data_IF_206945970191
#
_entry.id   IF_206945970191
#
_cell.length_a   1.000
_cell.length_b   1.000
_cell.length_c   1.000
_cell.angle_alpha   90.00
_cell.angle_beta   90.00
_cell.angle_gamma   90.00
#
_symmetry.space_group_name_H-M   'P 1'
#
loop_
_entity.id
_entity.type
_entity.pdbx_description
1 polymer ?
#
# COMPACT_ATOMS: atom_id res chain seq x y z
N UNK A 1 -0.94 -34.25 35.66
CA UNK A 1 -1.61 -33.12 35.90
C UNK A 1 -1.71 -32.36 34.50
N UNK A 2 -2.77 -32.07 33.52
CA UNK A 2 -2.20 -31.81 32.37
C UNK A 2 -2.48 -29.92 32.50
N UNK A 3 -0.94 -29.68 32.36
CA UNK A 3 -0.57 -28.29 32.34
C UNK A 3 -1.57 -27.64 31.39
N UNK A 4 -2.84 -27.14 31.83
CA UNK A 4 -4.00 -26.35 30.62
C UNK A 4 -3.79 -25.19 30.34
N UNK A 5 -2.41 -24.73 29.26
CA UNK A 5 -2.66 -23.16 29.00
C UNK A 5 -3.37 -22.25 29.46
N UNK A 6 -3.59 -21.46 30.17
CA UNK A 6 -4.29 -20.26 30.52
C UNK A 6 -4.45 -19.47 29.40
N UNK A 7 -5.62 -19.93 28.67
CA UNK A 7 -6.11 -19.24 27.51
C UNK A 7 -6.88 -17.65 28.49
N UNK A 8 -6.34 -16.67 27.51
CA UNK A 8 -7.37 -15.45 28.23
C UNK A 8 -8.55 -15.25 28.43
N UNK A 9 -9.23 -15.81 27.84
CA UNK A 9 -10.70 -16.16 28.00
C UNK A 9 -11.01 -17.99 28.44
N UNK A 10 -11.68 -18.11 28.85
CA UNK A 10 -12.25 -19.27 29.71
C UNK A 10 -13.02 -19.91 28.51
N UNK A 11 -13.56 -20.98 27.48
CA UNK A 11 -13.72 -21.66 26.83
C UNK A 11 -15.84 -21.24 27.15
N UNK A 12 -16.16 -21.16 28.38
CA UNK A 12 -17.26 -20.46 28.86
C UNK A 12 -17.70 -18.93 28.47
N UNK A 13 -16.77 -18.55 28.41
CA UNK A 13 -16.67 -16.56 28.43
C UNK A 13 -16.43 -16.54 27.03
N UNK A 14 -16.18 -17.07 26.06
CA UNK A 14 -15.99 -16.53 24.49
C UNK A 14 -17.23 -17.33 24.20
N UNK A 15 -17.67 -18.64 24.70
CA UNK A 15 -18.92 -18.47 24.04
C UNK A 15 -20.60 -17.70 24.51
N UNK A 16 -20.39 -17.37 25.64
CA UNK A 16 -20.96 -15.94 26.26
C UNK A 16 -20.72 -14.61 25.15
N UNK A 17 -19.92 -14.11 25.07
CA UNK A 17 -19.67 -13.46 24.14
C UNK A 17 -19.95 -13.98 22.40
N UNK A 18 -20.11 -14.54 21.89
CA UNK A 18 -20.45 -15.06 20.63
C UNK A 18 -22.03 -15.17 20.85
N UNK A 19 -22.60 -15.25 21.66
CA UNK A 19 -24.03 -15.35 22.23
C UNK A 19 -24.85 -14.46 22.62
N UNK A 20 -24.48 -13.50 22.93
CA UNK A 20 -24.74 -11.89 23.49
C UNK A 20 -24.80 -12.03 24.82
N UNK A 21 -24.57 -13.42 25.45
CA UNK A 21 -24.91 -13.04 26.35
C UNK A 21 -26.69 -13.63 27.05
N UNK A 22 -27.31 -13.75 25.69
CA UNK A 22 -28.74 -14.05 25.97
C UNK A 22 -29.47 -14.64 26.37
N UNK A 23 -28.45 -16.60 27.52
CA UNK A 23 -28.84 -17.72 28.31
C UNK A 23 -28.52 -16.60 29.62
N UNK A 24 -27.93 -15.83 29.81
CA UNK A 24 -27.48 -15.23 31.16
C UNK A 24 -28.13 -14.22 32.14
N UNK A 25 -28.72 -14.73 33.12
CA UNK A 25 -29.19 -14.09 33.90
C UNK A 25 -28.87 -12.09 33.87
N UNK A 26 -29.45 -11.17 34.40
CA UNK A 26 -28.93 -9.86 34.51
C UNK A 26 -27.51 -9.41 35.19
N UNK A 27 -28.06 -10.01 35.91
CA UNK A 27 -26.54 -9.78 37.57
C UNK A 27 -25.65 -10.72 37.51
N UNK A 28 -25.64 -11.86 36.83
CA UNK A 28 -24.45 -12.60 36.27
C UNK A 28 -23.80 -11.92 35.20
N UNK A 29 -24.55 -11.76 34.11
CA UNK A 29 -24.36 -11.29 32.66
C UNK A 29 -23.16 -9.96 33.12
N UNK A 30 -23.84 -8.75 33.89
CA UNK A 30 -22.95 -7.72 34.33
C UNK A 30 -21.49 -7.90 34.86
N UNK A 31 -21.71 -9.15 36.06
CA UNK A 31 -20.49 -9.30 36.17
C UNK A 31 -19.48 -10.33 35.65
N UNK A 32 -19.92 -10.72 34.65
CA UNK A 32 -19.23 -11.48 33.55
C UNK A 32 -18.65 -10.63 32.47
N UNK A 33 -19.72 -9.88 31.86
CA UNK A 33 -18.77 -8.82 31.10
C UNK A 33 -18.12 -7.89 31.87
N UNK A 34 -18.09 -7.23 32.87
CA UNK A 34 -16.72 -6.72 33.94
C UNK A 34 -15.85 -7.18 33.65
N UNK A 35 -15.95 -9.21 34.04
CA UNK A 35 -14.45 -9.81 33.79
C UNK A 35 -13.88 -9.74 33.49
N UNK A 36 -14.79 -10.33 31.78
CA UNK A 36 -14.16 -10.17 30.30
C UNK A 36 -13.24 -9.08 30.25
N UNK A 37 -14.06 -7.92 29.82
CA UNK A 37 -13.37 -6.98 29.68
C UNK A 37 -12.39 -6.39 30.60
N UNK A 38 -12.13 -6.67 31.97
CA UNK A 38 -11.07 -6.63 32.37
C UNK A 38 -9.69 -7.50 32.06
N UNK A 39 -9.99 -8.66 31.79
CA UNK A 39 -9.33 -9.87 31.43
C UNK A 39 -8.53 -9.32 29.66
N UNK A 40 -9.75 -9.14 28.89
CA UNK A 40 -9.30 -8.30 27.39
C UNK A 40 -8.23 -7.35 27.73
N UNK A 41 -8.61 -6.27 28.28
CA UNK A 41 -7.79 -4.86 29.08
C UNK A 41 -6.13 -5.57 29.38
N UNK A 42 -6.54 -6.30 30.50
CA UNK A 42 -5.05 -6.55 30.56
C UNK A 42 -4.16 -7.31 29.37
N UNK A 43 -4.58 -8.74 28.89
CA UNK A 43 -4.44 -8.98 27.92
C UNK A 43 -3.59 -8.19 26.63
N UNK A 44 -3.81 -6.88 26.48
CA UNK A 44 -4.00 -5.68 25.91
C UNK A 44 -2.27 -4.88 25.85
N UNK A 45 -2.63 -5.07 27.90
CA UNK A 45 -1.52 -3.97 28.46
C UNK A 45 -0.21 -5.47 28.90
N UNK A 46 -0.35 -6.95 28.92
CA UNK A 46 0.59 -7.47 28.59
C UNK A 46 1.59 -7.84 27.27
N UNK A 47 1.20 -6.47 26.58
CA UNK A 47 1.89 -7.05 25.34
C UNK A 47 3.50 -5.69 25.65
N UNK A 48 3.51 -4.98 26.72
CA UNK A 48 4.62 -4.17 27.25
C UNK A 48 5.42 -4.74 27.62
N UNK A 49 5.26 -5.98 28.19
CA UNK A 49 5.80 -6.91 28.64
C UNK A 49 6.60 -7.43 27.88
N UNK A 50 5.66 -8.47 26.85
CA UNK A 50 6.18 -9.15 25.61
C UNK A 50 6.88 -8.44 24.88
N UNK A 51 6.49 -6.93 24.55
CA UNK A 51 7.34 -6.42 23.75
C UNK A 51 8.82 -6.00 23.67
N UNK A 52 9.47 -6.48 25.39
CA UNK A 52 11.14 -6.80 25.68
C UNK A 52 11.54 -8.16 26.14
N UNK A 53 10.31 -8.87 25.97
CA UNK A 53 11.22 -10.23 26.20
C UNK A 53 12.32 -11.23 25.31
N UNK A 54 13.56 -11.86 25.54
CA UNK A 54 14.49 -11.88 24.68
C UNK A 54 13.66 -12.81 23.83
N UNK A 55 14.37 -12.66 22.24
CA UNK A 55 14.28 -13.42 21.36
C UNK A 55 13.60 -14.80 21.31
N UNK A 56 15.35 -15.29 22.31
CA UNK A 56 15.30 -16.99 22.21
C UNK A 56 13.74 -17.54 22.91
N UNK A 57 12.96 -16.60 24.07
CA UNK A 57 12.17 -16.96 24.96
C UNK A 57 10.76 -16.96 23.22
N UNK A 58 10.99 -16.63 22.44
CA UNK A 58 10.00 -16.82 21.44
C UNK A 58 10.08 -17.73 19.98
N UNK A 59 11.59 -18.16 20.22
CA UNK A 59 12.04 -19.34 19.67
C UNK A 59 11.21 -20.27 19.74
N UNK A 60 11.36 -20.55 21.46
CA UNK A 60 11.00 -22.00 22.12
C UNK A 60 10.00 -21.62 22.59
N UNK A 61 8.79 -20.80 22.35
CA UNK A 61 7.26 -20.82 22.82
C UNK A 61 6.33 -21.14 21.09
N UNK A 62 7.38 -20.87 20.26
CA UNK A 62 6.65 -21.32 19.00
C UNK A 62 7.30 -22.37 17.95
N UNK A 63 8.46 -23.45 18.84
CA UNK A 63 9.27 -24.04 18.21
C UNK A 63 8.58 -25.42 17.41
N UNK A 64 7.56 -26.03 18.29
CA UNK A 64 6.92 -26.96 17.89
C UNK A 64 5.30 -26.46 16.46
N UNK A 65 5.31 -25.00 16.42
CA UNK A 65 3.93 -24.46 15.72
C UNK A 65 4.58 -24.60 14.28
N UNK A 66 4.21 -24.71 13.15
CA UNK A 66 4.72 -24.61 11.35
C UNK A 66 4.13 -22.83 11.30
N UNK A 67 5.19 -22.58 10.49
CA UNK A 67 4.79 -21.07 9.55
C UNK A 67 3.69 -21.04 9.35
N UNK A 68 2.87 -21.70 8.55
CA UNK A 68 1.35 -21.54 8.56
C UNK A 68 0.58 -21.19 9.31
N UNK A 69 0.52 -22.09 10.57
CA UNK A 69 -0.67 -21.54 11.76
C UNK A 69 -0.01 -20.34 12.51
N UNK A 70 1.69 -19.96 12.38
CA UNK A 70 1.84 -18.81 13.32
C UNK A 70 1.75 -17.61 12.31
N UNK A 71 1.82 -17.75 11.11
CA UNK A 71 1.17 -16.55 10.22
C UNK A 71 -0.76 -16.33 10.13
N UNK A 72 -1.18 -17.75 11.04
CA UNK A 72 -3.08 -17.14 10.85
C UNK A 72 -2.92 -16.70 12.12
N UNK A 73 -2.04 -17.11 12.95
CA UNK A 73 -2.41 -16.73 14.05
C UNK A 73 -1.87 -15.09 14.59
N UNK A 74 -0.92 -14.67 13.99
CA UNK A 74 -0.16 -12.92 14.35
C UNK A 74 -1.26 -12.48 12.64
N UNK A 75 -1.76 -12.89 11.70
CA UNK A 75 -2.91 -11.84 10.92
C UNK A 75 -3.70 -11.80 12.12
N UNK A 76 -4.57 -12.92 12.78
CA UNK A 76 -5.21 -12.82 14.21
C UNK A 76 -5.68 -11.49 14.90
N UNK A 77 -4.38 -11.81 15.57
CA UNK A 77 -3.45 -10.57 16.24
C UNK A 77 -3.43 -9.21 15.94
N UNK A 78 -3.02 -9.06 14.53
CA UNK A 78 -2.60 -7.63 13.89
C UNK A 78 -4.21 -7.07 13.63
N UNK A 79 -5.95 -7.80 13.65
CA UNK A 79 -7.06 -7.28 13.12
C UNK A 79 -7.39 -7.31 14.51
N UNK A 80 -6.79 -7.91 15.37
CA UNK A 80 -7.43 -7.18 16.57
C UNK A 80 -7.12 -6.29 17.30
N UNK A 81 -5.58 -5.97 17.02
CA UNK A 81 -5.12 -4.56 17.77
C UNK A 81 -5.70 -3.68 16.65
N UNK A 82 -5.53 -3.48 15.11
CA UNK A 82 -6.38 -2.94 14.40
C UNK A 82 -7.62 -2.35 15.01
N UNK A 83 -8.22 -3.62 15.10
CA UNK A 83 -9.95 -2.97 15.50
C UNK A 83 -9.89 -2.08 16.71
N UNK A 84 -9.31 -2.91 17.68
CA UNK A 84 -9.23 -1.66 18.89
C UNK A 84 -8.78 -0.52 18.58
N UNK A 85 -7.70 -0.02 17.63
CA UNK A 85 -7.30 1.18 17.22
C UNK A 85 -8.51 1.59 16.68
N UNK A 86 -9.01 1.40 16.19
CA UNK A 86 -10.07 1.96 15.31
C UNK A 86 -11.80 2.12 15.96
N UNK A 87 -11.88 1.31 17.05
CA UNK A 87 -12.96 1.63 17.89
C UNK A 87 -12.64 2.54 19.25
N UNK A 88 -11.54 2.91 19.23
CA UNK A 88 -11.02 4.02 20.27
C UNK A 88 -10.23 5.12 19.21
N UNK A 89 -10.59 5.70 18.15
CA UNK A 89 -10.43 6.66 17.28
C UNK A 89 -8.71 7.17 17.59
N UNK A 90 -7.57 5.97 17.40
CA UNK A 90 -6.44 6.61 17.57
C UNK A 90 -6.29 6.28 16.22
N UNK A 91 -4.89 7.40 15.89
CA UNK A 91 -4.54 7.12 14.30
C UNK A 91 -3.19 6.31 14.80
N UNK A 92 -2.98 5.69 13.20
CA UNK A 92 -2.10 4.60 12.98
C UNK A 92 -0.64 5.06 13.01
N UNK A 93 -0.48 6.10 12.58
CA UNK A 93 0.75 7.25 12.72
C UNK A 93 1.19 7.57 14.14
N UNK A 94 0.43 7.89 15.13
CA UNK A 94 0.58 7.99 16.69
C UNK A 94 1.19 6.65 17.24
N UNK A 95 0.43 5.57 17.30
CA UNK A 95 0.75 4.20 17.48
C UNK A 95 2.23 3.89 17.12
N UNK A 96 2.15 4.38 15.78
CA UNK A 96 3.91 3.82 14.97
C UNK A 96 5.02 5.14 15.68
N UNK A 97 4.47 6.16 15.88
CA UNK A 97 5.79 6.97 16.92
C UNK A 97 5.72 6.47 18.33
N UNK A 98 4.82 6.03 18.80
CA UNK A 98 5.03 5.53 20.45
C UNK A 98 5.86 4.34 20.48
N UNK A 99 5.11 3.53 19.26
CA UNK A 99 6.06 2.21 19.31
C UNK A 99 8.01 2.26 19.29
N UNK A 100 7.79 3.30 18.92
CA UNK A 100 9.22 3.62 18.07
C UNK A 100 9.88 4.48 19.11
N UNK A 101 9.40 5.33 20.56
CA UNK A 101 9.70 5.43 21.25
C UNK A 101 9.96 4.68 22.25
N UNK A 102 9.22 3.75 22.47
CA UNK A 102 8.99 2.35 23.31
C UNK A 102 10.45 2.03 23.20
N UNK A 103 10.88 1.14 21.72
CA UNK A 103 12.13 0.57 21.15
C UNK A 103 13.31 1.44 21.56
N UNK A 104 13.06 3.15 21.33
CA UNK A 104 14.33 3.55 21.55
C UNK A 104 14.63 3.78 23.13
N UNK A 105 13.46 3.41 23.90
CA UNK A 105 13.59 3.68 25.15
C UNK A 105 14.04 1.91 26.15
N UNK A 106 14.19 1.18 25.10
CA UNK A 106 14.80 -0.65 25.25
C UNK A 106 16.05 -0.85 24.37
N UNK A 107 16.63 0.40 24.65
CA UNK A 107 18.33 0.35 23.67
C UNK A 107 19.14 -0.51 24.24
N UNK A 108 19.45 0.11 25.58
CA UNK A 108 20.32 -0.96 26.16
C UNK A 108 20.37 -2.16 26.34
N UNK A 109 19.36 -3.15 26.29
CA UNK A 109 19.27 -4.36 26.98
C UNK A 109 18.37 -5.16 25.74
N UNK A 110 17.61 -4.67 24.96
CA UNK A 110 16.25 -5.15 24.05
C UNK A 110 17.00 -6.34 23.06
N UNK A 111 15.84 -6.57 22.43
CA UNK A 111 15.94 -7.92 21.28
C UNK A 111 16.55 -7.60 20.39
N UNK A 112 16.75 -8.20 19.74
CA UNK A 112 17.78 -7.45 18.16
C UNK A 112 17.17 -7.77 17.34
N UNK A 113 15.71 -8.56 17.70
CA UNK A 113 14.78 -8.58 16.40
C UNK A 113 13.85 -7.56 16.33
N UNK A 114 13.87 -6.37 17.30
CA UNK A 114 13.18 -5.02 17.35
C UNK A 114 14.13 -4.12 16.21
N UNK A 115 15.29 -4.72 16.15
CA UNK A 115 15.97 -3.54 15.36
C UNK A 115 15.39 -3.64 13.46
N UNK A 116 15.29 -5.25 13.31
CA UNK A 116 15.20 -5.33 12.56
C UNK A 116 13.28 -5.11 11.77
N UNK A 117 12.63 -4.45 12.95
CA UNK A 117 11.13 -4.17 12.72
C UNK A 117 10.62 -2.92 11.75
N UNK A 118 10.95 -2.32 10.77
CA UNK A 118 10.66 -1.24 10.06
C UNK A 118 8.72 -1.41 10.33
N UNK A 119 8.58 -0.18 11.27
CA UNK A 119 7.82 0.38 11.32
C UNK A 119 7.71 2.03 10.56
N UNK A 120 6.59 2.35 9.96
CA UNK A 120 6.77 3.30 8.88
C UNK A 120 5.13 4.01 9.01
N UNK A 121 5.60 5.45 8.81
CA UNK A 121 4.35 6.75 9.37
C UNK A 121 3.35 6.46 7.52
N UNK A 122 2.15 7.36 7.48
CA UNK A 122 2.13 7.16 6.51
C UNK A 122 2.67 8.22 5.98
N UNK A 123 2.97 9.38 6.42
CA UNK A 123 4.18 10.49 5.87
C UNK A 123 5.67 10.14 5.17
N UNK A 124 5.74 8.76 5.67
CA UNK A 124 6.96 8.42 5.26
C UNK A 124 6.69 7.37 4.01
N UNK A 125 5.89 6.59 3.96
CA UNK A 125 5.00 5.53 2.99
C UNK A 125 4.98 6.74 1.63
N UNK A 126 4.39 7.88 1.66
CA UNK A 126 4.11 9.14 1.10
C UNK A 126 5.61 9.16 0.43
N UNK A 127 6.36 9.86 1.44
CA UNK A 127 7.52 10.55 1.04
C UNK A 127 8.29 9.15 0.20
N UNK A 128 8.13 7.96 0.80
CA UNK A 128 9.00 7.02 0.21
C UNK A 128 8.33 6.99 -1.54
N UNK A 129 7.20 6.49 -1.68
CA UNK A 129 6.35 6.72 -3.01
C UNK A 129 6.64 8.00 -3.72
N UNK A 130 6.98 8.93 -3.33
CA UNK A 130 7.28 10.38 -3.87
C UNK A 130 8.48 10.22 -4.69
N UNK A 131 9.63 9.57 -3.81
CA UNK A 131 10.71 9.46 -4.23
C UNK A 131 11.02 8.29 -5.04
N UNK A 132 10.73 7.32 -4.83
CA UNK A 132 10.82 6.16 -5.48
C UNK A 132 9.95 6.34 -7.07
N UNK A 133 9.18 7.00 -7.28
CA UNK A 133 8.02 8.17 -8.40
C UNK A 133 8.99 8.80 -9.05
N UNK A 134 9.34 9.79 -8.34
CA UNK A 134 10.86 10.63 -8.59
C UNK A 134 11.73 9.88 -9.40
N UNK A 135 12.03 8.70 -8.81
CA UNK A 135 13.61 8.30 -9.60
C UNK A 135 12.53 7.09 -11.00
N UNK A 136 11.70 6.61 -10.79
CA UNK A 136 11.31 5.91 -12.14
C UNK A 136 10.63 7.17 -12.98
N UNK A 137 9.65 8.03 -12.62
CA UNK A 137 9.42 9.25 -13.84
C UNK A 137 10.91 10.25 -13.73
N UNK A 138 11.91 10.20 -13.53
CA UNK A 138 12.77 10.53 -13.81
C UNK A 138 12.59 10.49 -15.27
N UNK A 139 12.56 11.98 -16.48
CA UNK A 139 12.45 11.83 -17.97
C UNK A 139 13.43 11.29 -18.69
N UNK A 140 12.50 9.81 -18.93
CA UNK A 140 13.30 9.23 -19.86
C UNK A 140 13.93 9.42 -21.14
N UNK A 141 14.93 9.29 -21.68
CA UNK A 141 16.01 9.53 -22.71
C UNK A 141 14.88 9.85 -23.70
N UNK A 142 13.98 8.80 -23.89
CA UNK A 142 12.87 8.95 -24.79
C UNK A 142 11.79 9.99 -24.56
N UNK A 143 11.44 10.32 -23.19
CA UNK A 143 10.58 11.52 -23.43
C UNK A 143 10.99 12.64 -23.66
N UNK A 144 12.44 12.73 -23.16
CA UNK A 144 12.86 14.18 -23.58
C UNK A 144 13.21 13.93 -24.99
N UNK A 145 13.43 13.08 -25.85
CA UNK A 145 13.71 12.73 -27.26
C UNK A 145 12.02 12.95 -28.08
N UNK A 146 11.24 12.71 -27.18
CA UNK A 146 9.79 12.49 -28.20
C UNK A 146 8.98 13.55 -27.95
N UNK A 147 9.45 14.91 -26.59
CA UNK A 147 9.53 16.51 -26.42
C UNK A 147 9.59 17.25 -27.50
N UNK A 148 11.20 16.71 -27.76
CA UNK A 148 12.30 17.49 -28.68
C UNK A 148 11.73 17.44 -30.17
N UNK A 149 11.32 16.04 -30.42
CA UNK A 149 10.97 15.85 -31.39
C UNK A 149 9.71 16.70 -31.87
N UNK A 150 8.36 16.32 -31.17
CA UNK A 150 7.01 17.13 -31.41
C UNK A 150 7.43 18.97 -31.24
N UNK A 151 8.33 19.73 -30.60
CA UNK A 151 8.65 20.93 -30.26
C UNK A 151 8.96 21.22 -32.12
N UNK A 152 10.51 20.12 -31.77
CA UNK A 152 10.71 20.42 -33.92
C UNK A 152 9.69 20.37 -34.58
N UNK A 153 9.17 19.21 -34.75
CA UNK A 153 8.31 18.77 -35.75
C UNK A 153 7.13 20.05 -36.03
N UNK A 154 6.76 20.45 -34.62
CA UNK A 154 5.62 21.65 -34.72
C UNK A 154 5.53 22.52 -35.44
N UNK A 155 7.09 23.03 -34.55
CA UNK A 155 7.85 24.50 -35.33
C UNK A 155 7.51 24.75 -36.97
N UNK A 156 8.45 23.61 -37.10
CA UNK A 156 8.76 23.38 -39.00
C UNK A 156 7.36 23.36 -39.64
N UNK A 157 6.40 22.34 -39.20
CA UNK A 157 5.24 22.47 -39.87
C UNK A 157 4.38 24.13 -39.72
N UNK A 158 4.40 24.60 -38.13
CA UNK A 158 3.86 26.25 -38.19
C UNK A 158 4.04 26.91 -39.24
N UNK A 159 5.98 26.93 -39.19
CA UNK A 159 6.71 27.79 -40.24
C UNK A 159 6.11 27.55 -41.36
N UNK A 160 5.99 26.28 -42.18
CA UNK A 160 5.49 26.14 -43.63
C UNK A 160 4.25 26.12 -43.78
N UNK A 161 3.65 26.44 -42.76
CA UNK A 161 1.84 26.84 -42.75
C UNK A 161 1.53 28.51 -42.71
N UNK A 162 2.88 29.01 -41.86
CA UNK A 162 2.56 30.15 -42.64
C UNK A 162 3.10 30.92 -43.55
N UNK A 163 4.55 30.14 -44.28
CA UNK A 163 4.75 30.32 -45.34
C UNK A 163 4.08 30.06 -46.37
N UNK A 164 3.26 29.11 -46.66
CA UNK A 164 2.52 28.76 -47.07
C UNK A 164 0.53 29.74 -47.65
N UNK A 165 0.65 30.67 -46.57
CA UNK A 165 0.03 31.82 -46.86
C UNK A 165 0.78 33.27 -47.51
N UNK A 166 1.98 33.32 -47.18
CA UNK A 166 2.67 34.57 -47.56
C UNK A 166 2.99 34.43 -48.99
N UNK A 167 3.51 33.17 -49.32
CA UNK A 167 4.23 32.53 -50.62
C UNK A 167 4.04 31.15 -51.13
N UNK A 168 3.04 30.92 -51.36
CA UNK A 168 2.03 29.98 -52.04
C UNK A 168 2.97 29.13 -53.23
N UNK A 169 3.40 29.71 -54.31
CA UNK A 169 4.66 29.47 -55.22
C UNK A 169 5.64 28.69 -54.89
N UNK A 170 5.98 29.25 -53.69
CA UNK A 170 7.44 28.63 -53.45
C UNK A 170 7.35 27.51 -52.51
N UNK A 171 5.92 27.59 -51.89
CA UNK A 171 5.91 26.22 -50.82
C UNK A 171 5.00 25.03 -51.88
N UNK A 172 4.59 25.52 -52.77
CA UNK A 172 4.09 24.50 -54.22
C UNK A 172 5.41 23.56 -54.74
N UNK A 173 6.51 24.12 -54.30
CA UNK A 173 7.98 23.12 -55.16
C UNK A 173 8.55 23.38 -53.75
N UNK A 174 9.81 23.33 -54.12
CA UNK A 174 10.76 22.86 -53.07
C UNK A 174 10.59 23.41 -51.32
N UNK A 175 9.86 24.45 -51.56
CA UNK A 175 9.72 25.15 -50.15
C UNK A 175 8.89 24.32 -49.49
N UNK A 176 8.05 22.86 -49.86
CA UNK A 176 7.27 22.35 -49.14
C UNK A 176 7.98 20.65 -48.13
N UNK A 177 9.55 21.02 -48.83
CA UNK A 177 10.35 19.99 -47.68
C UNK A 177 10.91 20.02 -46.43
N UNK A 178 10.96 21.58 -45.72
CA UNK A 178 11.01 21.37 -44.09
C UNK A 178 9.60 21.24 -43.80
N UNK A 179 8.54 20.87 -44.68
CA UNK A 179 6.91 20.64 -43.88
C UNK A 179 7.16 18.70 -43.65
N UNK A 180 7.51 18.23 -44.90
CA UNK A 180 7.07 16.98 -45.14
C UNK A 180 8.27 16.78 -44.27
N UNK A 181 9.65 17.04 -43.95
CA UNK A 181 10.53 16.60 -42.72
C UNK A 181 9.67 16.91 -41.52
N UNK A 182 9.05 17.97 -41.46
CA UNK A 182 8.64 18.52 -40.05
C UNK A 182 7.46 17.37 -39.68
N UNK A 183 6.81 17.11 -40.67
CA UNK A 183 5.18 16.20 -40.24
C UNK A 183 6.14 14.35 -40.13
N UNK A 184 7.20 13.61 -40.51
CA UNK A 184 8.02 12.93 -40.41
C UNK A 184 8.38 13.21 -38.65
N UNK A 185 9.04 14.17 -38.23
CA UNK A 185 9.99 14.37 -36.82
C UNK A 185 8.08 14.72 -36.11
N UNK A 186 7.12 15.21 -36.75
CA UNK A 186 6.02 14.84 -35.47
C UNK A 186 5.87 13.57 -35.59
N UNK A 187 5.46 12.48 -36.98
CA UNK A 187 5.36 11.07 -36.23
C UNK A 187 5.64 10.13 -35.81
N UNK A 188 7.46 11.02 -35.86
CA UNK A 188 8.34 9.63 -34.87
C UNK A 188 8.13 9.78 -33.57
N UNK A 189 7.92 11.41 -33.15
CA UNK A 189 8.02 11.94 -31.69
C UNK A 189 6.73 11.41 -31.27
N UNK A 190 5.30 11.44 -31.96
CA UNK A 190 3.63 10.92 -31.93
C UNK A 190 4.02 9.27 -31.65
N UNK A 191 4.69 8.37 -32.73
CA UNK A 191 4.94 6.79 -32.57
C UNK A 191 5.60 6.59 -31.23
N UNK A 192 6.37 7.17 -30.59
CA UNK A 192 7.26 7.12 -29.14
C UNK A 192 6.57 7.19 -28.53
N UNK A 193 5.34 8.08 -28.37
CA UNK A 193 4.48 8.29 -27.74
C UNK A 193 3.38 7.30 -27.38
N UNK A 194 3.06 7.13 -28.13
CA UNK A 194 2.11 6.23 -29.08
C UNK A 194 2.52 4.21 -28.41
N UNK A 195 3.81 4.06 -28.65
CA UNK A 195 4.42 2.72 -27.92
C UNK A 195 4.70 2.63 -26.69
N UNK A 196 4.92 4.12 -26.47
CA UNK A 196 4.55 4.47 -24.75
C UNK A 196 3.31 4.06 -23.99
N UNK A 197 2.38 4.56 -24.82
CA UNK A 197 1.08 4.48 -23.89
C UNK A 197 0.47 3.17 -23.96
N UNK A 198 0.85 2.17 -25.26
CA UNK A 198 0.56 0.69 -25.90
C UNK A 198 0.97 0.24 -24.62
N UNK A 199 2.27 0.17 -24.24
CA UNK A 199 3.45 -0.10 -23.44
C UNK A 199 2.84 -0.23 -21.97
N UNK A 200 2.54 1.10 -21.49
CA UNK A 200 2.87 1.15 -19.88
C UNK A 200 1.17 1.66 -19.30
N UNK A 201 -0.33 1.88 -20.64
CA UNK A 201 -1.44 1.88 -19.69
C UNK A 201 -1.94 1.07 -20.58
N UNK A 202 -1.73 0.20 -22.10
CA UNK A 202 -2.91 -0.47 -22.40
C UNK A 202 -2.39 -1.68 -22.04
N UNK A 203 -1.26 -2.12 -22.29
CA UNK A 203 -0.83 -3.66 -21.75
C UNK A 203 -0.87 -4.12 -20.32
N UNK A 204 -0.69 -3.50 -18.89
CA UNK A 204 -1.31 -3.92 -17.76
C UNK A 204 -2.96 -3.73 -17.96
N UNK A 205 -3.50 -3.12 -18.40
CA UNK A 205 -4.81 -2.97 -18.50
C UNK A 205 -5.44 -4.10 -18.72
N UNK A 206 -5.16 -4.29 -20.22
CA UNK A 206 -5.31 -5.87 -20.57
C UNK A 206 -4.71 -6.99 -19.82
N UNK A 207 -4.13 -6.78 -19.15
CA UNK A 207 -3.50 -8.04 -18.03
C UNK A 207 -3.98 -8.02 -17.06
N UNK A 208 -4.74 -6.80 -16.23
CA UNK A 208 -5.53 -6.73 -15.63
C UNK A 208 -7.29 -7.12 -15.66
N UNK A 209 -7.50 -7.27 -16.74
CA UNK A 209 -8.50 -7.49 -17.59
C UNK A 209 -9.09 -9.04 -17.53
N UNK A 210 -7.29 -9.70 -17.93
CA UNK A 210 -7.52 -11.24 -17.95
C UNK A 210 -7.19 -11.65 -16.78
N UNK A 211 -6.47 -11.17 -15.92
CA UNK A 211 -6.59 -12.04 -14.37
C UNK A 211 -7.86 -11.72 -13.69
N UNK A 212 -8.50 -11.09 -14.07
CA UNK A 212 -9.69 -10.59 -13.03
C UNK A 212 -10.72 -9.46 -13.84
N UNK A 213 -11.61 -10.66 -14.21
CA UNK A 213 -12.30 -10.39 -15.70
C UNK A 213 -13.82 -9.35 -14.69
N UNK A 214 -14.08 -10.38 -13.55
CA UNK A 214 -15.51 -10.07 -12.84
C UNK A 214 -15.24 -9.01 -11.87
N UNK A 215 -14.23 -9.00 -11.12
CA UNK A 215 -13.81 -7.35 -10.66
C UNK A 215 -14.01 -6.07 -11.16
N UNK A 216 -13.14 -6.17 -12.41
CA UNK A 216 -13.09 -5.21 -13.35
C UNK A 216 -14.18 -4.69 -13.79
N UNK A 217 -15.95 -5.67 -14.25
CA UNK A 217 -16.72 -5.61 -14.49
C UNK A 217 -17.51 -4.87 -13.47
N UNK A 218 -17.57 -5.10 -12.26
CA UNK A 218 -18.01 -4.47 -11.33
C UNK A 218 -17.38 -3.34 -10.91
N UNK A 219 -16.12 -2.83 -11.29
CA UNK A 219 -15.77 -1.40 -11.08
C UNK A 219 -16.21 -0.52 -11.97
N UNK A 220 -16.55 -0.81 -13.16
CA UNK A 220 -17.17 -0.16 -13.94
C UNK A 220 -18.39 0.05 -13.94
N UNK A 221 -19.34 -0.92 -13.45
CA UNK A 221 -20.97 -0.79 -13.27
C UNK A 221 -21.08 0.23 -11.85
N UNK A 222 -20.03 0.06 -11.21
CA UNK A 222 -20.03 0.83 -9.85
C UNK A 222 -19.94 2.38 -9.92
N UNK A 223 -19.33 2.64 -11.62
CA UNK A 223 -19.15 3.97 -11.92
C UNK A 223 -19.66 4.46 -12.92
N UNK A 224 -20.98 4.21 -13.54
CA UNK A 224 -22.04 4.90 -13.97
C UNK A 224 -23.38 4.90 -13.30
#
# INVERSE_FOLDING_TARGET
>A
MSDTVSALLTRTQRARIQSDFEDVEPAKRRRDQKKIRSRVAAGVADFELLATYPDRQYELAFDEQSNEALTADLADAYLTIERIRILNDIDRDDVITTAREHRRSAVDDGPDSLDDVRLRTRAERRRRIETELEAEYRPSRWKRLSDTLLKVGLALVAFVSVLAVVAPDFTNGFGSLPGIVGAGILFGGLAIVGVRAVKYDVLPAFRRILSDPVETLRTVWNQL
#
